data_IF_722600285242
#
_entry.id   IF_722600285242
#
_cell.length_a   1.000
_cell.length_b   1.000
_cell.length_c   1.000
_cell.angle_alpha   90.00
_cell.angle_beta   90.00
_cell.angle_gamma   90.00
#
_symmetry.space_group_name_H-M   'P 1'
#
loop_
_entity.id
_entity.type
_entity.pdbx_description
1 polymer ?
#
# COMPACT_ATOMS: atom_id res chain seq x y z
N UNK A 1 39.71 -87.25 -8.91
CA UNK A 1 40.09 -85.85 -8.89
C UNK A 1 39.40 -85.53 -10.73
N UNK A 2 38.54 -84.92 -10.03
CA UNK A 2 37.57 -83.93 -11.19
C UNK A 2 37.10 -82.80 -11.32
N UNK A 3 37.65 -81.33 -11.21
CA UNK A 3 37.48 -79.60 -10.87
C UNK A 3 35.54 -79.39 -11.50
N UNK A 4 34.56 -79.75 -11.08
CA UNK A 4 33.60 -78.73 -12.10
C UNK A 4 33.12 -77.22 -11.25
N UNK A 5 33.22 -76.56 -11.94
CA UNK A 5 32.98 -74.93 -12.48
C UNK A 5 31.73 -74.50 -11.91
N UNK A 6 31.78 -73.43 -11.14
CA UNK A 6 30.60 -72.44 -10.73
C UNK A 6 29.44 -72.23 -11.79
N UNK A 7 28.60 -72.01 -11.14
CA UNK A 7 27.16 -70.88 -11.78
C UNK A 7 26.85 -70.90 -10.46
N UNK A 8 27.15 -68.90 -10.04
CA UNK A 8 25.64 -68.63 -9.07
C UNK A 8 25.06 -67.61 -9.60
N UNK A 9 23.81 -68.10 -9.47
CA UNK A 9 22.23 -67.64 -9.86
C UNK A 9 21.49 -66.32 -8.86
N UNK A 10 21.81 -65.00 -9.22
CA UNK A 10 21.44 -64.09 -8.63
C UNK A 10 20.39 -64.25 -9.09
N UNK A 11 19.16 -64.16 -7.51
CA UNK A 11 17.96 -63.63 -8.32
C UNK A 11 17.03 -62.51 -8.33
N UNK A 12 16.86 -62.35 -9.45
CA UNK A 12 15.70 -61.33 -10.00
C UNK A 12 14.86 -60.51 -9.16
N UNK A 13 14.80 -59.79 -8.17
CA UNK A 13 13.86 -59.23 -7.31
C UNK A 13 13.20 -58.29 -8.50
N UNK A 14 12.09 -58.76 -8.39
CA UNK A 14 10.71 -57.79 -9.26
C UNK A 14 10.35 -56.87 -7.67
N UNK A 15 11.00 -55.76 -7.92
CA UNK A 15 9.88 -54.91 -7.26
C UNK A 15 8.61 -54.48 -7.96
N UNK A 16 7.34 -54.55 -7.42
CA UNK A 16 6.00 -54.16 -7.24
C UNK A 16 5.96 -52.74 -6.76
N UNK A 17 6.18 -51.62 -7.80
CA UNK A 17 6.01 -50.25 -7.62
C UNK A 17 4.63 -49.79 -7.19
N UNK A 18 4.41 -49.63 -6.07
CA UNK A 18 3.02 -49.09 -5.74
C UNK A 18 3.01 -47.72 -6.10
N UNK A 19 1.98 -47.52 -7.86
CA UNK A 19 1.91 -46.29 -7.50
C UNK A 19 0.40 -45.40 -6.98
N UNK A 20 1.46 -44.77 -5.62
CA UNK A 20 -0.19 -43.94 -5.29
C UNK A 20 -0.17 -42.86 -6.44
N UNK A 21 -1.29 -43.12 -6.64
CA UNK A 21 -2.46 -42.12 -7.91
C UNK A 21 -2.79 -41.02 -6.55
N UNK A 22 -2.01 -40.41 -6.56
CA UNK A 22 -3.04 -39.01 -6.31
C UNK A 22 -4.05 -38.66 -6.43
N UNK A 23 -5.41 -39.10 -5.90
CA UNK A 23 -6.59 -38.92 -5.61
C UNK A 23 -7.11 -37.58 -6.49
N UNK A 24 -7.35 -37.21 -7.59
CA UNK A 24 -7.80 -35.90 -7.88
C UNK A 24 -9.12 -35.92 -7.47
N UNK A 25 -9.48 -34.83 -6.40
CA UNK A 25 -10.87 -34.25 -5.88
C UNK A 25 -11.50 -34.22 -6.77
N UNK A 26 -12.74 -35.45 -7.34
CA UNK A 26 -13.37 -36.06 -8.21
C UNK A 26 -14.77 -35.29 -7.86
N UNK A 27 -14.83 -33.56 -7.64
CA UNK A 27 -16.06 -32.96 -7.55
C UNK A 27 -16.77 -32.28 -8.96
N UNK A 28 -17.60 -31.96 -9.19
CA UNK A 28 -18.00 -31.35 -10.71
C UNK A 28 -16.46 -29.85 -10.29
N UNK A 29 -15.94 -29.16 -12.06
CA UNK A 29 -15.22 -27.82 -11.73
C UNK A 29 -16.05 -27.13 -10.72
N UNK A 30 -15.84 -25.85 -10.17
CA UNK A 30 -15.96 -24.51 -10.09
C UNK A 30 -16.59 -24.26 -11.35
N UNK A 31 -17.52 -23.34 -10.65
CA UNK A 31 -18.23 -22.01 -11.87
C UNK A 31 -18.19 -20.81 -11.71
N UNK A 32 -18.60 -19.97 -12.48
CA UNK A 32 -18.35 -18.64 -12.13
C UNK A 32 -19.71 -17.94 -11.21
N UNK A 33 -20.83 -18.49 -11.89
CA UNK A 33 -21.67 -17.90 -10.67
C UNK A 33 -21.78 -18.45 -9.68
N UNK A 34 -22.22 -19.81 -9.12
CA UNK A 34 -21.56 -20.38 -7.54
C UNK A 34 -20.25 -20.48 -6.68
N UNK A 35 -19.17 -20.31 -7.89
CA UNK A 35 -17.63 -20.36 -6.52
C UNK A 35 -17.04 -19.26 -6.82
N UNK A 36 -16.86 -18.79 -8.07
CA UNK A 36 -16.22 -17.54 -8.73
C UNK A 36 -16.18 -15.92 -7.86
N UNK A 37 -17.88 -15.85 -8.12
CA UNK A 37 -18.41 -14.71 -8.23
C UNK A 37 -18.40 -14.54 -6.47
N UNK A 38 -18.68 -15.17 -5.32
CA UNK A 38 -18.12 -14.69 -4.24
C UNK A 38 -17.35 -14.25 -4.25
N UNK A 39 -16.35 -15.01 -4.45
CA UNK A 39 -14.80 -14.81 -4.42
C UNK A 39 -14.11 -13.59 -4.57
N UNK A 40 -14.57 -13.15 -6.11
CA UNK A 40 -14.18 -11.58 -6.43
C UNK A 40 -15.08 -10.83 -6.13
N UNK A 41 -16.38 -10.77 -5.49
CA UNK A 41 -17.00 -10.03 -4.59
C UNK A 41 -16.17 -9.61 -2.96
N UNK A 42 -15.77 -10.72 -2.24
CA UNK A 42 -15.23 -10.40 -1.32
C UNK A 42 -13.75 -9.40 -1.30
N UNK A 43 -12.98 -9.92 -2.53
CA UNK A 43 -11.55 -9.54 -2.85
C UNK A 43 -11.31 -8.85 -3.33
N UNK A 44 -12.12 -8.79 -4.37
CA UNK A 44 -11.60 -8.16 -5.88
C UNK A 44 -12.82 -6.78 -6.38
N UNK A 45 -13.97 -7.23 -6.17
CA UNK A 45 -14.99 -6.15 -6.55
C UNK A 45 -15.03 -4.60 -5.93
N UNK A 46 -14.38 -4.68 -5.12
CA UNK A 46 -14.22 -3.25 -4.42
C UNK A 46 -13.22 -2.24 -5.44
N UNK A 47 -12.81 -2.70 -6.09
CA UNK A 47 -11.55 -2.00 -7.02
C UNK A 47 -12.38 -2.85 -8.13
N UNK A 48 -12.62 -3.46 -8.99
CA UNK A 48 -12.69 -4.51 -10.21
C UNK A 48 -14.34 -4.06 -10.37
N UNK A 49 -14.83 -3.08 -10.28
CA UNK A 49 -15.99 -2.68 -10.69
C UNK A 49 -16.30 -1.54 -12.08
N UNK A 50 -17.23 -1.81 -12.21
CA UNK A 50 -17.83 -0.67 -13.21
C UNK A 50 -17.97 0.91 -12.24
N UNK A 51 -16.55 1.67 -12.70
CA UNK A 51 -16.44 3.17 -11.77
C UNK A 51 -15.58 2.67 -9.97
N UNK A 52 -14.84 1.70 -9.96
CA UNK A 52 -14.42 1.57 -8.61
C UNK A 52 -13.95 2.80 -8.56
N UNK A 53 -13.15 2.62 -6.96
CA UNK A 53 -12.71 4.06 -6.24
C UNK A 53 -11.02 4.23 -6.69
N UNK A 54 -10.77 5.82 -7.90
CA UNK A 54 -10.17 6.50 -8.40
C UNK A 54 -8.92 6.46 -7.31
N UNK A 55 -8.93 6.46 -5.90
CA UNK A 55 -7.61 6.93 -4.99
C UNK A 55 -6.35 6.19 -5.31
N UNK A 56 -5.67 7.57 -5.50
CA UNK A 56 -3.98 6.54 -6.38
C UNK A 56 -4.58 6.60 -7.97
N UNK A 57 -5.17 6.75 -8.72
CA UNK A 57 -5.19 6.95 -10.08
C UNK A 57 -5.46 6.15 -10.86
N UNK A 58 -5.47 4.28 -10.09
CA UNK A 58 -5.59 3.43 -11.00
C UNK A 58 -7.03 2.76 -11.48
N UNK A 59 -7.86 2.94 -12.23
CA UNK A 59 -9.08 2.06 -12.01
C UNK A 59 -8.48 1.11 -12.78
N UNK A 60 -9.48 -0.30 -12.00
CA UNK A 60 -9.32 -1.60 -12.74
C UNK A 60 -9.50 -1.93 -13.90
N UNK A 61 -8.73 -2.29 -14.92
CA UNK A 61 -9.11 -2.10 -16.37
C UNK A 61 -10.50 -2.68 -16.75
N UNK A 62 -11.22 -3.68 -15.94
CA UNK A 62 -11.81 -5.02 -16.24
C UNK A 62 -13.21 -4.83 -14.45
N UNK A 63 -14.03 -4.82 -15.46
CA UNK A 63 -15.07 -5.53 -13.71
C UNK A 63 -15.09 -6.67 -13.66
N UNK A 64 -15.25 -7.36 -12.42
CA UNK A 64 -15.23 -8.79 -12.50
C UNK A 64 -16.57 -9.45 -11.78
N UNK A 65 -17.36 -8.20 -11.75
CA UNK A 65 -19.05 -8.51 -11.28
C UNK A 65 -20.03 -9.19 -12.78
N UNK A 66 -19.51 -9.77 -14.04
CA UNK A 66 -19.60 -10.17 -14.93
C UNK A 66 -19.03 -11.42 -15.65
N UNK A 67 -19.72 -12.11 -15.77
CA UNK A 67 -18.94 -13.71 -16.64
C UNK A 67 -18.01 -13.17 -17.62
N UNK A 68 -19.24 -12.39 -18.73
CA UNK A 68 -18.72 -12.40 -19.93
C UNK A 68 -16.84 -11.19 -19.57
N UNK A 69 -17.11 -10.54 -19.02
CA UNK A 69 -16.16 -10.09 -18.78
C UNK A 69 -15.00 -10.76 -17.57
N UNK A 70 -15.35 -11.42 -16.55
CA UNK A 70 -14.14 -11.67 -16.05
C UNK A 70 -13.55 -13.33 -16.94
N UNK A 71 -14.41 -14.20 -17.58
CA UNK A 71 -13.88 -15.13 -18.36
C UNK A 71 -12.72 -14.26 -19.65
N UNK A 72 -12.82 -13.41 -20.36
CA UNK A 72 -11.71 -12.85 -21.02
C UNK A 72 -10.97 -12.45 -20.43
N UNK A 73 -10.52 -12.61 -18.96
CA UNK A 73 -9.13 -11.77 -17.81
C UNK A 73 -8.63 -13.27 -17.13
N UNK A 74 -9.95 -14.25 -17.62
CA UNK A 74 -9.49 -15.54 -16.64
C UNK A 74 -8.03 -15.79 -16.46
N UNK A 75 -7.46 -16.38 -18.09
CA UNK A 75 -5.56 -16.93 -17.42
C UNK A 75 -4.90 -15.66 -16.98
N UNK A 76 -5.05 -13.89 -17.28
CA UNK A 76 -4.36 -12.92 -16.21
C UNK A 76 -4.64 -12.64 -14.78
N UNK A 77 -5.76 -13.29 -14.24
CA UNK A 77 -6.79 -13.43 -13.10
C UNK A 77 -5.35 -14.60 -12.20
N UNK A 78 -5.65 -15.39 -13.00
CA UNK A 78 -4.85 -16.64 -12.48
C UNK A 78 -3.76 -16.57 -11.58
N UNK A 79 -2.57 -15.94 -13.32
CA UNK A 79 -1.26 -15.24 -13.03
C UNK A 79 -1.04 -14.19 -12.22
N UNK A 80 -2.04 -13.17 -11.76
CA UNK A 80 -2.04 -12.23 -10.98
C UNK A 80 -2.01 -12.75 -9.13
N UNK A 81 -2.97 -14.11 -9.34
CA UNK A 81 -3.40 -14.73 -7.98
C UNK A 81 -2.05 -15.71 -7.88
N UNK A 82 -1.57 -15.98 -8.73
CA UNK A 82 -0.40 -17.38 -8.36
C UNK A 82 0.92 -16.14 -8.22
N UNK A 83 1.14 -14.95 -8.93
CA UNK A 83 2.14 -14.60 -8.41
C UNK A 83 2.39 -13.65 -7.21
N UNK A 84 0.99 -13.61 -6.63
CA UNK A 84 0.87 -13.10 -5.60
C UNK A 84 0.86 -11.11 -5.67
N UNK A 85 0.63 -10.57 -6.86
CA UNK A 85 0.45 -9.44 -7.19
C UNK A 85 -0.76 -8.88 -7.19
N UNK A 86 -1.85 -10.01 -6.94
CA UNK A 86 -3.42 -9.83 -6.64
C UNK A 86 -3.86 -10.70 -5.27
N UNK A 87 -4.74 -10.42 -4.65
CA UNK A 87 -5.16 -8.91 -4.49
C UNK A 87 -4.02 -8.18 -3.59
N UNK A 88 -3.86 -6.90 -4.26
CA UNK A 88 -2.31 -6.33 -3.75
C UNK A 88 -2.09 -6.42 -1.93
N UNK A 89 -1.27 -7.16 -1.62
CA UNK A 89 -1.36 -6.57 0.02
C UNK A 89 -0.19 -7.54 0.39
N UNK A 90 1.44 -6.19 1.05
CA UNK A 90 2.34 -7.20 0.93
C UNK A 90 2.49 -7.38 2.49
N UNK A 91 1.64 -7.34 3.22
CA UNK A 91 1.80 -7.71 4.56
C UNK A 91 1.87 -9.56 4.87
N UNK A 92 3.28 -10.33 5.25
CA UNK A 92 2.67 -11.11 5.65
C UNK A 92 1.04 -11.32 6.12
N UNK A 93 0.86 -12.85 6.28
CA UNK A 93 0.28 -13.57 6.70
C UNK A 93 0.01 -13.72 8.57
N UNK A 94 1.16 -13.71 9.05
CA UNK A 94 1.21 -13.46 10.73
C UNK A 94 0.70 -11.87 10.76
N UNK A 95 0.10 -11.33 10.07
CA UNK A 95 -0.06 -9.82 10.99
C UNK A 95 -1.77 -9.71 10.46
N UNK A 96 -2.30 -10.70 10.35
CA UNK A 96 -3.72 -10.97 9.41
C UNK A 96 -4.60 -10.74 10.99
N UNK A 97 -5.40 -9.46 10.79
CA UNK A 97 -6.12 -8.73 11.86
C UNK A 97 -5.79 -7.99 12.09
N UNK A 98 -4.47 -7.01 12.06
CA UNK A 98 -3.48 -6.36 12.65
C UNK A 98 -3.74 -4.96 12.09
N UNK A 99 -4.50 -5.15 11.00
CA UNK A 99 -4.12 -3.63 9.84
C UNK A 99 -5.52 -3.50 9.30
N UNK A 100 -5.66 -2.42 8.95
CA UNK A 100 -7.28 -1.60 8.75
C UNK A 100 -6.92 -2.39 6.85
N UNK A 101 -7.97 -2.51 6.59
CA UNK A 101 -8.04 -2.55 4.48
C UNK A 101 -7.06 -3.91 4.47
N UNK A 102 -7.21 -5.12 5.11
CA UNK A 102 -6.58 -6.26 4.80
C UNK A 102 -6.87 -6.81 3.33
N UNK A 103 -6.04 -7.14 2.74
CA UNK A 103 -6.70 -7.76 1.65
C UNK A 103 -5.71 -9.17 1.37
N UNK A 104 -6.32 -10.52 2.02
CA UNK A 104 -5.65 -11.49 2.25
C UNK A 104 -6.58 -12.81 1.87
N UNK A 105 -6.52 -13.29 0.22
CA UNK A 105 -6.76 -14.00 -0.36
C UNK A 105 -6.76 -15.46 0.36
N UNK A 106 -8.04 -15.90 0.67
CA UNK A 106 -7.28 -17.67 1.38
C UNK A 106 -6.94 -18.59 0.68
N UNK A 107 -6.45 -19.42 1.21
CA UNK A 107 -6.22 -20.70 0.10
C UNK A 107 -7.12 -21.37 -0.35
N UNK A 108 -8.32 -21.55 0.39
CA UNK A 108 -9.81 -22.33 -0.12
C UNK A 108 -10.11 -20.92 -1.85
N UNK A 109 -10.41 -20.32 -1.34
CA UNK A 109 -10.28 -19.23 -2.27
C UNK A 109 -9.91 -18.70 -3.54
N UNK A 110 -8.43 -18.88 -3.02
CA UNK A 110 -6.84 -19.09 -4.23
C UNK A 110 -7.27 -20.03 -4.94
N UNK A 111 -7.85 -21.73 -4.30
CA UNK A 111 -7.44 -22.76 -5.24
C UNK A 111 -9.20 -22.87 -5.88
N UNK A 112 -10.09 -22.19 -5.64
CA UNK A 112 -11.36 -22.37 -6.28
C UNK A 112 -11.21 -21.72 -7.61
N UNK A 113 -10.33 -20.05 -7.52
CA UNK A 113 -10.40 -19.16 -8.72
C UNK A 113 -9.51 -19.88 -9.78
N UNK A 114 -8.04 -20.45 -9.06
CA UNK A 114 -7.40 -21.13 -10.08
C UNK A 114 -7.92 -22.19 -10.62
N UNK A 115 -8.84 -23.09 -10.13
CA UNK A 115 -9.59 -24.56 -10.89
C UNK A 115 -10.72 -23.88 -11.18
N UNK A 116 -11.32 -23.21 -11.34
CA UNK A 116 -12.22 -22.12 -12.41
C UNK A 116 -11.79 -22.03 -14.07
N UNK A 117 -10.56 -21.33 -13.45
CA UNK A 117 -9.56 -20.39 -14.71
C UNK A 117 -8.91 -21.91 -15.58
N UNK A 118 -8.89 -23.09 -14.59
CA UNK A 118 -8.08 -24.39 -15.50
C UNK A 118 -9.16 -25.00 -16.02
N UNK A 119 -10.31 -25.38 -15.55
CA UNK A 119 -11.47 -25.61 -16.14
C UNK A 119 -11.77 -25.00 -17.25
N UNK A 120 -11.44 -23.84 -17.70
CA UNK A 120 -11.87 -23.39 -18.66
C UNK A 120 -12.56 -22.06 -18.65
N UNK A 121 -12.53 -21.60 -17.49
CA UNK A 121 -13.58 -20.55 -16.63
C UNK A 121 -15.61 -20.96 -17.31
N UNK A 122 -16.05 -22.01 -16.79
CA UNK A 122 -17.18 -22.22 -16.95
C UNK A 122 -18.44 -21.37 -16.78
N UNK A 123 -19.38 -20.99 -16.70
CA UNK A 123 -20.43 -20.10 -16.32
C UNK A 123 -21.06 -20.61 -15.14
N UNK A 124 -21.38 -21.63 -15.57
CA UNK A 124 -22.49 -22.45 -14.69
C UNK A 124 -23.92 -21.96 -14.86
N UNK A 125 -24.77 -22.28 -13.55
CA UNK A 125 -25.87 -21.25 -13.79
C UNK A 125 -26.38 -20.12 -12.98
N UNK A 126 -26.59 -18.86 -14.19
CA UNK A 126 -26.73 -17.76 -13.39
C UNK A 126 -27.77 -18.13 -11.99
N UNK A 127 -29.01 -18.98 -11.78
CA UNK A 127 -29.81 -18.92 -10.69
C UNK A 127 -28.92 -20.22 -9.37
N UNK A 128 -27.56 -19.80 -9.68
CA UNK A 128 -26.47 -20.62 -8.72
C UNK A 128 -26.14 -19.22 -7.75
N UNK A 129 -26.13 -18.37 -8.71
CA UNK A 129 -25.27 -17.02 -8.02
C UNK A 129 -26.41 -16.57 -6.88
N UNK A 130 -25.15 -16.09 -5.89
CA UNK A 130 -25.59 -15.42 -4.37
C UNK A 130 -26.86 -14.12 -4.71
N UNK A 131 -27.94 -13.95 -4.46
CA UNK A 131 -28.77 -12.89 -4.21
C UNK A 131 -27.81 -11.70 -4.53
N UNK A 132 -28.24 -10.95 -5.06
CA UNK A 132 -27.82 -9.18 -4.92
C UNK A 132 -27.15 -8.16 -3.50
N UNK A 133 -28.22 -9.36 -2.37
CA UNK A 133 -28.39 -8.88 -1.09
C UNK A 133 -27.26 -9.41 -0.42
N UNK A 134 -26.60 -10.87 -1.14
CA UNK A 134 -25.82 -11.16 -0.12
C UNK A 134 -24.26 -11.33 -0.54
N UNK A 135 -24.58 -10.53 -1.94
CA UNK A 135 -23.44 -9.78 -2.64
C UNK A 135 -22.91 -8.80 -2.13
N UNK A 136 -23.68 -7.99 -1.89
CA UNK A 136 -23.59 -6.76 -1.15
C UNK A 136 -23.27 -6.60 0.40
N UNK A 137 -23.40 -7.79 1.00
CA UNK A 137 -22.83 -7.79 2.40
C UNK A 137 -21.67 -8.27 2.66
N UNK A 138 -21.20 -9.54 1.19
CA UNK A 138 -19.72 -9.86 1.09
C UNK A 138 -19.28 -9.11 0.48
N UNK A 139 -19.43 -7.83 -0.30
CA UNK A 139 -18.47 -7.14 -1.12
C UNK A 139 -17.73 -6.27 0.26
N UNK A 140 -17.05 -6.44 -0.36
CA UNK A 140 -15.73 -5.91 1.00
C UNK A 140 -16.06 -3.80 0.34
N UNK A 141 -15.87 -3.33 1.72
CA UNK A 141 -16.27 -1.65 1.98
C UNK A 141 -16.05 -1.21 0.93
N UNK A 142 -16.40 0.23 0.14
CA UNK A 142 -15.65 1.10 -1.01
C UNK A 142 -17.08 0.74 -1.93
N UNK A 143 -17.59 0.27 -2.30
CA UNK A 143 -18.33 -0.37 -3.47
C UNK A 143 -19.27 1.27 -4.01
N UNK A 144 -19.31 2.44 -3.29
CA UNK A 144 -20.52 3.14 -4.47
C UNK A 144 -19.42 4.53 -3.79
N UNK A 145 -18.96 5.57 -4.80
CA UNK A 145 -18.91 6.72 -4.66
C UNK A 145 -19.91 7.36 -4.62
N UNK A 146 -19.84 8.40 -3.74
CA UNK A 146 -20.69 9.04 -3.31
C UNK A 146 -21.24 10.54 -3.84
N UNK A 147 -22.55 10.65 -4.34
CA UNK A 147 -23.11 11.79 -4.46
C UNK A 147 -22.06 13.25 -5.25
N UNK A 148 -21.25 12.96 -3.59
CA UNK A 148 -19.85 14.39 -3.48
C UNK A 148 -18.93 13.97 -4.62
N UNK A 149 -18.69 13.01 -4.78
CA UNK A 149 -17.52 12.53 -5.66
C UNK A 149 -16.60 12.51 -4.70
N UNK A 150 -16.56 12.40 -3.25
CA UNK A 150 -15.53 12.19 -2.23
C UNK A 150 -16.24 10.86 -0.97
N UNK A 151 -14.97 10.21 -1.14
CA UNK A 151 -15.30 9.60 -0.05
C UNK A 151 -15.33 9.44 1.08
N UNK A 152 -14.88 10.75 1.80
CA UNK A 152 -14.87 11.31 2.69
C UNK A 152 -16.16 12.20 2.80
N UNK A 153 -17.01 11.92 2.42
CA UNK A 153 -18.03 13.12 1.76
C UNK A 153 -17.80 14.35 1.60
N UNK A 154 -18.73 15.26 1.24
CA UNK A 154 -18.17 16.78 1.28
C UNK A 154 -17.03 17.28 2.09
N UNK A 155 -16.03 17.40 1.37
CA UNK A 155 -14.71 17.85 1.83
C UNK A 155 -15.14 20.00 2.39
N UNK A 156 -14.49 20.17 3.72
CA UNK A 156 -14.33 21.31 4.29
C UNK A 156 -13.55 22.25 3.59
N UNK A 157 -12.39 21.54 3.11
CA UNK A 157 -11.46 22.12 1.96
C UNK A 157 -10.94 21.54 0.99
N UNK A 158 -10.89 22.22 0.17
CA UNK A 158 -10.29 21.52 -1.33
C UNK A 158 -9.05 22.05 -1.95
N UNK A 159 -8.07 21.65 -1.90
CA UNK A 159 -6.83 22.25 -2.53
C UNK A 159 -6.85 21.76 -3.97
N UNK A 160 -5.95 22.18 -4.50
CA UNK A 160 -5.93 21.90 -5.93
C UNK A 160 -3.84 21.88 -6.28
N UNK A 161 -3.83 21.48 -7.42
CA UNK A 161 -2.58 22.41 -8.05
C UNK A 161 -2.89 23.44 -8.73
N UNK A 162 -2.04 24.86 -8.51
CA UNK A 162 -1.92 26.06 -9.00
C UNK A 162 -2.58 26.02 -10.06
N UNK A 163 -1.85 25.19 -11.18
CA UNK A 163 -1.64 25.33 -12.57
C UNK A 163 -2.15 23.82 -13.30
N UNK A 164 -2.63 23.35 -14.38
CA UNK A 164 -2.46 22.09 -14.85
C UNK A 164 -1.18 21.76 -15.04
N UNK A 165 -0.59 20.32 -14.46
CA UNK A 165 0.54 19.95 -14.82
C UNK A 165 1.00 19.48 -16.38
N UNK A 166 1.73 20.25 -17.06
CA UNK A 166 1.74 18.94 -18.12
C UNK A 166 2.98 18.28 -18.37
N UNK A 167 2.68 16.96 -18.62
CA UNK A 167 3.76 15.99 -19.23
C UNK A 167 3.37 15.49 -20.14
N UNK A 168 5.02 15.71 -20.86
CA UNK A 168 5.41 15.15 -22.42
C UNK A 168 5.23 13.84 -22.35
N UNK A 169 5.25 13.78 -24.35
CA UNK A 169 5.66 12.26 -24.48
C UNK A 169 6.85 11.70 -23.91
N UNK A 170 7.75 12.41 -23.48
CA UNK A 170 9.48 11.58 -23.21
C UNK A 170 9.43 11.52 -21.58
N UNK A 171 8.29 12.02 -20.68
CA UNK A 171 8.26 11.80 -19.33
C UNK A 171 8.14 10.37 -19.08
N UNK A 172 8.43 9.31 -18.53
CA UNK A 172 8.72 8.14 -17.85
C UNK A 172 8.33 8.16 -16.45
N UNK A 173 8.86 8.69 -16.08
CA UNK A 173 9.26 8.90 -14.48
C UNK A 173 9.92 10.36 -14.04
N UNK A 174 8.90 11.17 -13.15
CA UNK A 174 9.67 12.18 -12.30
C UNK A 174 8.85 12.49 -11.16
N UNK A 175 9.41 12.72 -10.22
CA UNK A 175 8.57 12.89 -8.51
C UNK A 175 8.81 14.51 -8.13
N UNK A 176 8.23 15.17 -8.73
CA UNK A 176 8.27 16.55 -8.20
C UNK A 176 7.63 16.67 -6.99
N UNK A 177 7.80 17.79 -6.31
CA UNK A 177 7.06 18.41 -4.95
C UNK A 177 6.17 19.42 -5.67
N UNK A 178 4.95 19.58 -4.87
CA UNK A 178 3.87 20.62 -5.94
C UNK A 178 3.46 21.08 -4.40
N UNK A 179 3.33 22.39 -4.09
CA UNK A 179 2.01 23.56 -3.30
C UNK A 179 1.21 23.78 -3.78
N UNK A 180 0.26 22.95 -3.30
CA UNK A 180 -0.88 23.24 -3.64
C UNK A 180 -1.94 24.40 -2.84
N UNK A 181 -2.25 25.30 -3.40
CA UNK A 181 -2.64 26.58 -2.70
C UNK A 181 -4.26 26.28 -1.95
N UNK A 182 -4.03 27.10 -0.98
CA UNK A 182 -5.07 26.94 0.30
C UNK A 182 -6.02 28.57 -0.66
N UNK A 183 -7.29 27.88 -0.76
CA UNK A 183 -8.38 29.02 -1.44
C UNK A 183 -8.20 30.67 -0.44
N UNK A 184 -8.35 31.30 -0.96
CA UNK A 184 -8.67 32.77 -0.06
C UNK A 184 -9.56 32.59 0.95
N UNK A 185 -8.80 32.62 1.82
CA UNK A 185 -10.39 32.24 3.28
C UNK A 185 -10.96 31.51 3.70
N UNK A 186 -10.29 30.44 3.00
CA UNK A 186 -10.92 28.53 3.30
C UNK A 186 -10.48 28.16 4.21
N UNK A 187 -9.51 28.61 5.29
CA UNK A 187 -8.13 28.12 5.94
C UNK A 187 -7.49 29.34 6.85
N UNK A 188 -8.36 30.10 7.56
CA UNK A 188 -7.51 31.27 8.21
C UNK A 188 -6.98 31.23 9.27
N UNK A 189 -7.00 29.18 10.16
CA UNK A 189 -6.72 29.27 11.38
C UNK A 189 -6.22 27.71 11.43
N UNK A 190 -5.72 27.19 12.40
CA UNK A 190 -5.14 26.05 12.48
C UNK A 190 -6.58 25.29 12.79
N UNK A 191 -6.71 23.85 12.39
CA UNK A 191 -7.82 22.98 12.34
C UNK A 191 -7.80 21.51 12.46
N UNK A 192 -8.07 20.90 13.39
CA UNK A 192 -7.80 19.32 13.26
C UNK A 192 -8.07 18.51 12.22
N UNK A 193 -7.54 17.65 11.27
CA UNK A 193 -7.75 16.88 10.16
C UNK A 193 -8.39 15.96 11.24
N UNK A 194 -9.88 15.01 10.53
CA UNK A 194 -10.20 14.30 11.10
C UNK A 194 -10.00 13.22 9.83
N UNK A 195 -10.38 13.24 8.40
CA UNK A 195 -10.38 12.59 7.62
C UNK A 195 -9.83 13.34 6.21
N UNK A 196 -8.55 12.90 5.19
CA UNK A 196 -8.01 13.64 4.16
C UNK A 196 -7.84 12.49 2.80
N UNK A 197 -8.69 13.07 1.71
CA UNK A 197 -8.71 12.19 0.65
C UNK A 197 -7.64 13.14 -0.57
N UNK A 198 -7.01 11.89 -1.28
CA UNK A 198 -5.84 12.33 -2.49
C UNK A 198 -6.88 12.13 -3.62
N UNK A 199 -7.06 12.71 -4.93
CA UNK A 199 -7.69 12.65 -5.98
C UNK A 199 -6.86 12.56 -7.22
N UNK A 200 -6.24 11.58 -7.43
CA UNK A 200 -5.39 12.21 -8.22
C UNK A 200 -5.90 12.56 -9.89
N UNK A 201 -5.14 13.48 -10.83
CA UNK A 201 -5.71 13.34 -12.25
C UNK A 201 -5.64 12.39 -12.60
N UNK A 202 -5.33 11.27 -12.57
CA UNK A 202 -5.06 10.10 -13.82
C UNK A 202 -4.19 8.71 -13.23
N UNK A 203 -3.95 8.00 -13.97
CA UNK A 203 -3.29 6.28 -13.93
C UNK A 203 -2.19 6.76 -13.31
N UNK A 204 -1.27 7.78 -14.74
CA UNK A 204 -0.19 8.15 -14.26
C UNK A 204 0.65 8.57 -12.96
N UNK A 205 -0.33 8.86 -12.23
CA UNK A 205 0.14 9.46 -10.77
C UNK A 205 0.23 7.74 -9.94
N UNK A 206 1.99 7.50 -9.81
CA UNK A 206 1.92 5.85 -9.26
C UNK A 206 1.99 6.39 -7.74
N UNK A 207 1.88 7.14 -6.72
CA UNK A 207 1.42 7.62 -5.44
C UNK A 207 1.48 9.22 -5.43
N UNK A 208 0.77 9.39 -4.23
CA UNK A 208 1.34 10.82 -3.94
C UNK A 208 1.23 10.96 -2.57
N UNK A 209 2.30 11.95 -1.71
CA UNK A 209 2.95 11.84 -0.81
C UNK A 209 2.54 13.09 -0.29
N UNK A 210 1.91 13.10 1.42
CA UNK A 210 1.49 14.21 2.22
C UNK A 210 1.38 13.78 3.80
N UNK A 211 2.05 14.52 3.96
CA UNK A 211 1.95 14.96 5.81
C UNK A 211 0.79 14.80 6.30
N UNK A 212 0.09 15.66 5.79
CA UNK A 212 -1.59 15.72 6.33
C UNK A 212 -2.61 14.62 5.59
N UNK A 213 -2.05 13.91 4.63
CA UNK A 213 -3.35 13.04 4.02
C UNK A 213 -2.49 11.57 3.89
N UNK A 214 -1.68 11.23 4.53
CA UNK A 214 -0.89 10.16 4.25
C UNK A 214 0.02 9.80 2.80
N UNK A 215 -0.32 8.46 2.52
CA UNK A 215 0.07 7.56 1.12
C UNK A 215 -1.13 7.74 0.34
N UNK A 216 -1.27 8.37 -0.82
CA UNK A 216 -2.54 7.46 -2.12
C UNK A 216 -1.58 7.10 -2.66
N UNK A 217 -2.09 5.79 -2.50
CA UNK A 217 -1.80 4.70 -3.82
C UNK A 217 -2.52 4.07 -4.22
N UNK A 218 -3.04 3.39 -5.52
CA UNK A 218 -3.87 2.69 -6.18
C UNK A 218 -5.06 2.04 -5.35
N UNK A 219 -6.07 1.92 -5.27
CA UNK A 219 -7.19 0.88 -3.93
C UNK A 219 -7.00 0.98 -3.23
N UNK A 220 -6.67 2.36 -2.60
CA UNK A 220 -6.59 2.51 -0.74
C UNK A 220 -7.92 3.48 -0.72
N UNK A 221 -8.56 3.53 0.34
CA UNK A 221 -9.80 4.10 1.15
C UNK A 221 -8.79 5.74 1.36
N UNK A 222 -9.92 6.63 1.31
CA UNK A 222 -9.59 7.67 2.35
C UNK A 222 -8.61 7.29 3.82
N UNK A 223 -7.78 8.50 3.98
CA UNK A 223 -6.84 8.69 5.17
C UNK A 223 -7.73 8.90 6.39
N UNK A 224 -8.03 8.13 7.44
CA UNK A 224 -8.98 8.82 8.05
C UNK A 224 -8.28 8.20 10.07
N UNK A 225 -8.48 8.90 10.95
CA UNK A 225 -7.81 8.40 12.17
C UNK A 225 -9.19 8.00 13.43
N UNK A 226 -8.76 7.32 14.07
CA UNK A 226 -9.82 6.69 15.36
C UNK A 226 -10.59 8.05 15.85
N UNK A 227 -11.32 8.14 16.20
CA UNK A 227 -12.41 9.44 17.51
C UNK A 227 -11.12 9.49 18.15
N UNK A 228 -10.82 10.49 18.42
CA UNK A 228 -10.27 11.31 19.66
C UNK A 228 -8.40 11.63 19.11
N UNK A 229 -8.16 11.26 17.51
CA UNK A 229 -7.13 11.40 16.92
C UNK A 229 -7.05 12.45 16.02
N UNK A 230 -5.95 13.05 15.88
CA UNK A 230 -6.23 14.39 15.02
C UNK A 230 -4.42 14.55 14.36
N UNK A 231 -4.30 15.16 13.96
CA UNK A 231 -3.40 15.53 13.13
C UNK A 231 -3.48 17.49 12.89
N UNK A 232 -2.42 18.46 13.34
CA UNK A 232 -3.26 19.89 13.59
C UNK A 232 -2.80 20.25 12.19
N UNK A 233 -3.73 20.90 11.14
CA UNK A 233 -3.07 21.81 9.80
C UNK A 233 -3.02 23.04 10.65
N UNK A 234 -2.08 23.79 10.57
CA UNK A 234 -1.61 25.17 10.98
C UNK A 234 -2.38 25.70 9.87
N UNK A 235 -2.47 27.12 9.55
CA UNK A 235 -3.17 28.09 8.99
C UNK A 235 -2.06 28.53 7.38
N UNK A 236 -1.64 27.83 7.53
CA UNK A 236 -0.73 27.77 5.91
C UNK A 236 -1.07 27.98 4.47
N UNK A 237 -0.75 28.88 3.85
CA UNK A 237 -1.08 28.93 2.28
C UNK A 237 -1.38 27.99 1.25
N UNK A 238 -0.81 26.95 1.97
CA UNK A 238 -0.48 25.93 1.24
C UNK A 238 -0.25 24.23 1.61
N UNK A 239 -0.99 23.60 1.21
CA UNK A 239 -0.20 22.07 1.17
C UNK A 239 1.50 21.42 0.01
N UNK A 240 2.08 21.31 0.82
CA UNK A 240 2.86 20.52 0.14
C UNK A 240 2.15 18.94 -0.25
N UNK A 241 2.81 18.50 -1.66
CA UNK A 241 2.84 17.16 -1.56
C UNK A 241 4.10 16.38 -2.61
N UNK A 242 4.30 15.91 -2.27
CA UNK A 242 5.52 14.68 -2.99
C UNK A 242 5.04 13.80 -3.86
N UNK A 243 4.35 14.16 -5.63
CA UNK A 243 3.94 13.48 -6.58
C UNK A 243 4.61 12.48 -7.24
N UNK A 244 4.61 11.49 -7.16
CA UNK A 244 5.40 10.28 -8.39
C UNK A 244 4.59 9.88 -9.39
N UNK A 245 5.03 10.79 -10.85
CA UNK A 245 4.75 10.72 -11.82
C UNK A 245 5.30 9.51 -12.42
N UNK A 246 4.24 8.15 -12.89
CA UNK A 246 5.08 6.95 -13.78
C UNK A 246 3.97 6.44 -14.92
N UNK A 247 4.54 7.33 -16.13
CA UNK A 247 3.69 6.66 -17.77
C UNK A 247 4.42 6.21 -18.61
N UNK A 248 3.83 5.53 -19.51
CA UNK A 248 4.36 4.76 -21.08
C UNK A 248 4.76 6.56 -22.00
N UNK A 249 6.20 5.94 -22.14
CA UNK A 249 6.63 6.72 -23.30
C UNK A 249 6.15 7.07 -24.74
N UNK A 250 6.53 7.86 -25.53
CA UNK A 250 6.03 7.67 -27.07
C UNK A 250 5.02 8.89 -27.70
N UNK A 251 4.62 8.73 -29.03
CA UNK A 251 3.95 9.73 -29.18
C UNK A 251 3.27 9.74 -28.93
N UNK A 252 1.85 11.01 -28.47
CA UNK A 252 0.59 10.84 -27.65
C UNK A 252 0.13 10.10 -26.38
N UNK A 253 1.19 10.40 -25.70
CA UNK A 253 1.33 9.59 -24.68
C UNK A 253 1.04 10.88 -23.68
N UNK A 254 1.06 11.97 -23.94
CA UNK A 254 1.08 13.09 -23.35
C UNK A 254 -0.29 13.35 -22.80
N UNK A 255 -0.08 14.21 -21.28
CA UNK A 255 -1.03 13.94 -20.89
C UNK A 255 -0.95 15.50 -19.63
N UNK A 256 -2.39 15.71 -18.72
CA UNK A 256 -2.36 17.13 -17.89
C UNK A 256 -3.25 16.65 -16.88
N UNK A 257 -2.10 16.73 -15.82
CA UNK A 257 -2.74 16.56 -14.53
C UNK A 257 -3.44 17.61 -13.49
N UNK A 258 -4.61 17.32 -13.01
CA UNK A 258 -5.06 18.23 -12.34
C UNK A 258 -5.40 17.32 -11.32
N UNK A 259 -4.40 16.99 -10.28
CA UNK A 259 -4.31 16.74 -9.02
C UNK A 259 -5.15 17.41 -8.11
N UNK A 260 -6.24 17.20 -7.53
CA UNK A 260 -6.58 17.91 -6.26
C UNK A 260 -7.19 17.01 -4.78
N UNK A 261 -6.55 17.37 -3.74
CA UNK A 261 -7.40 16.56 -2.27
C UNK A 261 -7.75 17.16 -1.14
N UNK A 262 -9.36 16.78 -0.35
CA UNK A 262 -9.84 17.09 -0.03
C UNK A 262 -9.68 16.46 1.83
N UNK A 263 -10.16 17.61 2.99
CA UNK A 263 -10.01 17.54 3.98
C UNK A 263 -11.12 17.64 4.38
N UNK A 264 -11.53 16.96 5.31
CA UNK A 264 -12.55 16.90 6.55
C UNK A 264 -12.23 17.28 8.16
N UNK A 265 -12.42 18.49 9.08
CA UNK A 265 -12.07 18.63 9.76
C UNK A 265 -13.28 18.22 11.03
N UNK A 266 -12.34 17.99 12.48
CA UNK A 266 -13.16 18.16 13.35
C UNK A 266 -14.25 18.88 13.86
N UNK A 267 -15.18 18.96 14.30
CA UNK A 267 -16.14 19.91 14.62
C UNK A 267 -16.22 20.90 16.34
N UNK A 268 -16.25 21.73 16.11
CA UNK A 268 -16.54 22.78 17.57
C UNK A 268 -17.32 21.28 18.91
N UNK A 269 -16.24 21.41 20.10
CA UNK A 269 -16.75 20.56 20.69
C UNK A 269 -16.47 18.79 20.83
N UNK A 270 -15.83 18.38 19.50
CA UNK A 270 -14.78 17.40 19.78
C UNK A 270 -14.08 17.59 20.36
N UNK A 271 -13.78 16.06 21.13
CA UNK A 271 -12.15 15.95 21.29
C UNK A 271 -10.78 15.16 20.93
N UNK A 272 -10.18 15.70 21.10
CA UNK A 272 -8.57 15.31 20.76
C UNK A 272 -7.73 15.32 21.94
N UNK A 273 -7.41 13.80 21.73
CA UNK A 273 -6.47 13.01 23.25
C UNK A 273 -5.73 12.97 22.11
N UNK A 274 -5.22 12.46 21.02
CA UNK A 274 -4.19 12.08 20.68
C UNK A 274 -3.89 12.83 19.57
N UNK A 275 -2.34 13.91 19.65
CA UNK A 275 -1.84 14.50 18.35
C UNK A 275 -1.28 13.81 18.14
N UNK A 276 -1.32 13.47 16.28
CA UNK A 276 -0.44 12.70 15.73
C UNK A 276 0.50 13.55 15.07
N UNK A 277 1.44 12.85 14.59
CA UNK A 277 2.85 13.26 14.07
C UNK A 277 3.08 12.31 13.20
N UNK A 278 3.62 12.59 12.11
CA UNK A 278 4.64 11.38 10.76
C UNK A 278 6.09 11.79 10.83
N UNK A 279 6.74 11.02 10.32
CA UNK A 279 8.21 11.15 10.14
C UNK A 279 8.89 10.37 9.05
N UNK A 280 9.33 10.52 8.35
CA UNK A 280 10.22 9.62 7.29
C UNK A 280 11.44 9.24 8.05
N UNK A 281 11.49 7.72 8.20
CA UNK A 281 12.93 7.65 8.54
C UNK A 281 13.47 6.54 7.27
N UNK A 282 14.16 7.74 6.74
CA UNK A 282 15.32 7.33 5.56
C UNK A 282 16.73 7.19 5.84
N UNK A 283 17.09 6.17 5.39
CA UNK A 283 18.46 5.79 5.24
C UNK A 283 19.01 5.96 3.92
N UNK A 284 20.01 7.09 3.98
CA UNK A 284 20.59 7.77 3.04
C UNK A 284 22.01 7.21 2.76
N UNK A 285 22.62 6.96 3.65
CA UNK A 285 24.27 5.94 3.48
C UNK A 285 24.34 4.65 2.70
N UNK A 286 23.99 4.37 1.71
CA UNK A 286 24.35 2.92 1.21
C UNK A 286 24.73 3.03 -0.21
N UNK A 287 25.38 1.56 -0.38
CA UNK A 287 25.87 1.33 -1.85
C UNK A 287 25.33 0.31 -2.11
N UNK A 288 24.22 -0.42 -2.96
CA UNK A 288 23.96 -1.74 -3.32
C UNK A 288 25.19 -1.86 -4.20
N UNK A 289 25.76 -2.95 -4.35
CA UNK A 289 26.74 -3.20 -5.68
C UNK A 289 25.93 -4.04 -6.43
N UNK A 290 26.35 -3.91 -8.06
CA UNK A 290 26.43 -4.33 -8.61
C UNK A 290 26.34 -5.83 -8.62
N UNK A 291 24.46 -6.56 -9.21
CA UNK A 291 24.58 -8.06 -9.68
C UNK A 291 24.52 -8.30 -8.00
N UNK A 292 24.03 -7.15 -6.88
CA UNK A 292 23.99 -7.96 -5.55
C UNK A 292 22.33 -8.65 -5.47
N UNK A 293 22.19 -9.84 -5.21
CA UNK A 293 20.78 -10.66 -5.44
C UNK A 293 20.31 -10.16 -3.84
N UNK A 294 20.36 -9.42 -3.43
CA UNK A 294 19.94 -9.45 -1.38
C UNK A 294 20.60 -8.74 -0.82
N UNK A 295 21.39 -7.36 -1.25
CA UNK A 295 21.88 -6.51 -0.37
C UNK A 295 20.57 -6.03 0.79
N UNK A 296 21.26 -5.75 1.96
CA UNK A 296 20.87 -5.16 3.02
C UNK A 296 21.06 -3.97 3.63
N UNK A 297 20.08 -2.94 3.63
CA UNK A 297 19.99 -1.85 4.76
C UNK A 297 19.07 -1.66 5.92
N UNK A 298 19.81 -1.47 7.19
CA UNK A 298 19.45 -1.17 8.43
C UNK A 298 19.39 0.16 8.49
N UNK A 299 18.44 0.64 9.78
CA UNK A 299 18.17 1.82 10.40
C UNK A 299 17.63 1.70 12.13
N UNK A 300 18.30 2.49 12.98
CA UNK A 300 17.39 2.26 13.95
C UNK A 300 16.64 3.61 14.58
N UNK A 301 15.28 3.59 15.05
CA UNK A 301 14.71 4.77 15.57
C UNK A 301 14.29 4.47 17.17
N UNK A 302 15.24 5.09 17.90
CA UNK A 302 14.84 5.03 19.91
C UNK A 302 13.32 6.00 20.05
N UNK A 303 12.91 5.59 20.74
CA UNK A 303 11.38 5.73 21.00
C UNK A 303 11.50 6.29 22.85
N UNK A 304 12.02 7.43 23.03
CA UNK A 304 11.78 7.98 24.36
C UNK A 304 10.75 8.30 25.22
N UNK A 305 9.53 7.94 25.09
CA UNK A 305 7.86 8.40 25.39
C UNK A 305 7.65 7.06 25.42
N UNK A 306 6.42 7.07 26.15
CA UNK A 306 5.75 6.23 25.53
C UNK A 306 4.73 6.51 24.47
N UNK A 307 4.44 5.79 23.19
CA UNK A 307 3.96 6.33 22.27
C UNK A 307 2.99 5.35 21.70
N UNK A 308 2.16 5.62 20.75
CA UNK A 308 1.07 4.78 20.08
C UNK A 308 1.38 4.61 18.82
N UNK A 309 2.07 4.16 17.81
CA UNK A 309 2.37 3.52 16.51
C UNK A 309 0.64 3.16 15.60
N UNK A 310 0.42 4.07 14.90
CA UNK A 310 -0.51 4.04 13.90
C UNK A 310 -0.40 3.52 12.74
N UNK A 311 0.77 3.63 11.91
CA UNK A 311 0.82 3.17 10.93
C UNK A 311 2.03 3.12 10.47
N UNK A 312 2.72 2.24 9.48
CA UNK A 312 3.95 1.75 8.63
C UNK A 312 3.78 1.98 7.20
N UNK A 313 4.92 2.80 6.41
CA UNK A 313 5.04 3.01 5.15
C UNK A 313 6.02 2.70 4.97
N UNK A 314 6.21 0.99 4.18
CA UNK A 314 7.63 0.71 3.04
C UNK A 314 7.59 1.57 1.80
N UNK A 315 9.08 1.76 1.79
CA UNK A 315 9.17 2.75 0.64
C UNK A 315 10.59 2.45 -0.21
N UNK A 316 10.38 2.07 -0.92
CA UNK A 316 11.96 1.47 -2.31
C UNK A 316 11.41 1.65 -3.77
N UNK A 317 12.55 1.50 -4.01
CA UNK A 317 12.14 1.66 -6.05
C UNK A 317 12.49 0.44 -6.39
N UNK A 318 12.84 0.39 -7.80
CA UNK A 318 12.75 -0.44 -8.28
C UNK A 318 13.23 -2.40 -8.20
N UNK A 319 14.35 -2.47 -7.25
CA UNK A 319 15.31 -2.97 -6.38
C UNK A 319 14.41 -3.65 -5.55
N UNK A 320 13.82 -2.90 -4.57
CA UNK A 320 12.93 -3.02 -3.73
C UNK A 320 12.42 -4.51 -3.69
N UNK A 321 13.17 -5.50 -2.44
CA UNK A 321 12.37 -6.83 -2.63
C UNK A 321 12.09 -6.84 -1.08
N UNK A 322 11.78 -6.73 -0.15
CA UNK A 322 11.44 -6.43 1.05
C UNK A 322 11.88 -5.59 2.15
N UNK A 323 10.96 -5.41 2.86
CA UNK A 323 10.66 -4.58 4.32
C UNK A 323 10.23 -5.34 5.61
N UNK A 324 11.37 -4.83 6.43
CA UNK A 324 10.95 -5.43 8.44
C UNK A 324 10.93 -4.43 9.17
N UNK A 325 10.06 -4.06 10.09
CA UNK A 325 9.72 -3.56 11.39
C UNK A 325 9.76 -4.31 12.28
N UNK A 326 10.79 -4.21 13.07
CA UNK A 326 11.01 -4.34 14.53
C UNK A 326 11.00 -3.83 15.51
N UNK A 327 10.50 -4.01 16.67
CA UNK A 327 10.57 -3.45 18.02
C UNK A 327 11.32 -3.97 18.70
N UNK A 328 12.44 -4.12 19.40
CA UNK A 328 13.00 -4.17 20.58
C UNK A 328 12.77 -3.33 21.66
N UNK A 329 12.11 -3.80 23.00
CA UNK A 329 11.41 -3.48 24.02
C UNK A 329 12.63 -3.26 24.94
N UNK A 330 12.37 -2.35 26.23
CA UNK A 330 13.39 -1.77 27.23
C UNK A 330 13.82 -3.23 27.68
N UNK A 331 13.59 -4.47 27.60
CA UNK A 331 13.95 -5.91 28.18
C UNK A 331 14.71 -6.44 27.06
N UNK A 332 14.81 -6.16 26.16
CA UNK A 332 15.39 -6.71 25.11
C UNK A 332 14.52 -7.94 24.16
N UNK A 333 13.36 -7.68 24.33
CA UNK A 333 12.18 -8.56 23.77
C UNK A 333 12.52 -7.99 22.34
N UNK A 334 12.48 -8.92 21.00
CA UNK A 334 12.23 -8.51 19.85
C UNK A 334 10.81 -9.10 19.58
N UNK A 335 9.84 -8.22 18.66
CA UNK A 335 8.95 -8.33 17.81
C UNK A 335 8.61 -7.66 16.86
N UNK A 336 8.25 -8.51 15.61
CA UNK A 336 8.22 -8.02 14.30
C UNK A 336 6.96 -7.30 14.45
N UNK A 337 6.62 -5.95 14.09
CA UNK A 337 5.41 -5.23 14.12
C UNK A 337 4.93 -4.99 12.76
N UNK A 338 5.84 -5.38 11.78
CA UNK A 338 5.50 -5.49 9.94
C UNK A 338 6.51 -6.33 9.60
N UNK A 339 6.37 -7.37 8.47
CA UNK A 339 6.64 -7.87 7.29
C UNK A 339 6.07 -7.59 6.02
N UNK A 340 6.95 -7.29 4.99
CA UNK A 340 6.65 -7.59 3.69
C UNK A 340 7.70 -7.84 3.21
N UNK A 341 7.34 -9.55 2.80
CA UNK A 341 8.26 -10.03 2.27
C UNK A 341 8.38 -10.11 0.82
N UNK A 342 7.54 -10.02 0.16
CA UNK A 342 7.49 -9.71 -1.43
C UNK A 342 6.94 -8.27 -1.74
N UNK A 343 7.87 -7.19 -1.41
CA UNK A 343 7.90 -6.20 -1.58
C UNK A 343 7.69 -5.88 -3.24
N UNK A 344 6.00 -4.75 -3.64
CA UNK A 344 6.39 -4.50 -4.93
C UNK A 344 6.30 -3.66 -5.13
N UNK A 345 6.89 -2.56 -5.85
CA UNK A 345 6.74 -0.99 -6.42
C UNK A 345 5.67 -0.57 -6.44
N UNK A 346 5.35 -1.47 -7.23
CA UNK A 346 3.41 -0.60 -7.94
C UNK A 346 2.57 -0.21 -6.66
N UNK A 347 3.10 -1.11 -5.50
CA UNK A 347 1.96 -1.64 -4.38
C UNK A 347 2.40 -0.57 -2.38
N UNK A 348 2.50 0.42 -3.16
CA UNK A 348 3.71 1.07 -1.33
C UNK A 348 2.37 1.52 -0.53
N UNK A 349 1.78 0.21 -0.14
CA UNK A 349 0.84 0.57 0.72
C UNK A 349 1.48 1.23 2.45
N UNK A 350 0.12 2.16 3.14
CA UNK A 350 0.58 2.32 4.54
C UNK A 350 0.05 1.68 4.87
N UNK A 351 0.63 0.60 5.61
CA UNK A 351 0.03 0.12 7.32
C UNK A 351 -0.49 0.49 7.92
N UNK A 352 -1.71 0.67 8.13
CA UNK A 352 -2.30 1.27 9.37
C UNK A 352 -3.18 0.43 10.21
N UNK A 353 -2.38 0.39 11.32
CA UNK A 353 -3.55 -0.62 12.32
C UNK A 353 -5.24 -0.23 12.91
N UNK A 354 -5.55 -1.56 12.89
CA UNK A 354 -7.22 -1.34 13.12
C UNK A 354 -7.20 -0.32 14.98
N UNK A 355 -6.61 -0.83 15.46
CA UNK A 355 -6.40 -0.55 16.92
C UNK A 355 -4.52 0.12 17.04
N UNK A 356 -4.22 1.60 17.49
CA UNK A 356 -2.89 1.88 17.38
C UNK A 356 -2.24 1.22 18.20
N UNK A 357 -0.82 1.08 17.99
CA UNK A 357 0.23 -0.22 18.49
C UNK A 357 0.57 1.08 19.94
N UNK A 358 0.51 0.48 21.09
CA UNK A 358 1.20 0.81 21.96
C UNK A 358 2.80 0.80 22.26
N UNK A 359 3.65 1.14 22.25
CA UNK A 359 4.71 1.04 22.31
C UNK A 359 5.95 2.05 23.66
N UNK A 360 6.14 0.87 24.56
CA UNK A 360 6.22 1.73 25.69
C UNK A 360 8.09 2.38 25.44
N UNK A 361 8.22 3.96 26.26
CA UNK A 361 9.53 4.49 26.41
C UNK A 361 10.31 3.68 26.56
N UNK A 362 11.68 3.65 25.87
CA UNK A 362 12.66 3.08 26.05
C UNK A 362 13.02 2.32 24.89
N UNK A 363 11.84 1.67 23.93
CA UNK A 363 12.16 0.72 22.83
C UNK A 363 12.86 1.44 21.79
N UNK A 364 13.39 0.10 21.14
CA UNK A 364 13.71 0.92 19.78
C UNK A 364 13.02 -0.19 18.56
N UNK A 365 12.76 1.00 17.38
CA UNK A 365 12.44 0.84 16.49
C UNK A 365 13.81 0.02 15.60
N UNK A 366 13.70 -0.95 15.11
CA UNK A 366 14.88 -1.58 13.75
C UNK A 366 13.31 -1.72 12.50
N UNK A 367 14.40 -1.16 11.31
CA UNK A 367 13.83 -0.86 9.93
C UNK A 367 14.72 -1.71 9.21
N UNK A 368 14.44 -2.81 8.51
CA UNK A 368 15.21 -3.35 7.69
C UNK A 368 14.80 -3.38 5.86
N UNK A 369 15.46 -3.07 5.32
CA UNK A 369 15.08 -2.86 3.72
C UNK A 369 16.18 -4.17 2.99
N UNK A 370 15.40 -4.80 2.20
CA UNK A 370 16.39 -5.54 1.04
C UNK A 370 16.17 -5.24 -0.23
N UNK A 371 17.25 -5.28 -1.01
CA UNK A 371 17.65 -4.79 -2.80
C UNK A 371 17.72 -6.14 -3.34
N UNK A 372 17.25 -6.41 -4.36
CA UNK A 372 17.60 -7.08 -5.54
C UNK A 372 18.17 -6.11 -6.64
N UNK A 373 19.49 -5.84 -6.87
CA UNK A 373 20.34 -5.50 -8.29
C UNK A 373 20.93 -6.34 -8.80
N UNK A 374 20.05 -8.09 -8.75
CA UNK A 374 20.84 -8.79 -9.90
C UNK A 374 19.90 -8.93 -11.15
N UNK A 375 20.65 -9.70 -12.18
CA UNK A 375 20.26 -9.96 -13.31
C UNK A 375 18.34 -10.55 -13.30
N UNK A 376 18.25 -11.17 -11.77
CA UNK A 376 17.08 -12.00 -11.55
C UNK A 376 15.88 -11.17 -11.69
N UNK A 377 15.67 -9.82 -10.66
CA UNK A 377 15.18 -8.91 -10.80
C UNK A 377 14.46 -8.59 -12.07
N UNK A 378 13.56 -8.81 -12.67
CA UNK A 378 13.09 -8.28 -13.73
C UNK A 378 12.58 -6.94 -14.15
N UNK A 379 12.46 -6.33 -13.23
CA UNK A 379 12.67 -4.57 -12.83
C UNK A 379 13.77 -4.05 -13.31
N UNK A 380 14.64 -4.47 -12.59
CA UNK A 380 16.28 -3.80 -12.76
C UNK A 380 16.38 -3.49 -13.74
N UNK A 381 16.44 -1.87 -14.13
CA UNK A 381 16.23 -1.32 -14.90
C UNK A 381 18.46 -1.74 -15.85
N UNK A 382 19.59 -1.48 -14.72
CA UNK A 382 20.37 -2.36 -14.91
C UNK A 382 21.08 -2.74 -13.83
N UNK A 383 21.32 -4.01 -13.70
CA UNK A 383 22.10 -5.18 -12.77
C UNK A 383 23.93 -4.55 -12.95
N UNK A 384 24.41 -3.93 -14.01
CA UNK A 384 25.80 -3.85 -13.91
C UNK A 384 26.10 -2.97 -13.17
N UNK A 385 25.75 -2.04 -12.70
CA UNK A 385 26.48 -0.74 -11.97
C UNK A 385 25.37 -1.01 -10.13
N UNK A 386 26.55 -0.18 -9.73
CA UNK A 386 25.93 0.09 -8.70
C UNK A 386 25.06 1.19 -8.40
N UNK A 387 24.19 1.21 -6.88
CA UNK A 387 23.47 1.76 -6.80
C UNK A 387 23.53 2.65 -5.34
N UNK A 388 22.72 3.84 -5.62
CA UNK A 388 22.91 4.27 -4.27
C UNK A 388 21.47 5.41 -4.11
N UNK A 389 21.63 5.68 -2.50
CA UNK A 389 20.20 6.83 -2.41
C UNK A 389 19.80 7.65 -3.62
N UNK A 390 19.15 7.96 -3.91
CA UNK A 390 18.17 8.59 -5.38
C UNK A 390 16.84 9.04 -5.20
N UNK A 391 15.80 10.11 -5.87
CA UNK A 391 14.79 10.31 -6.46
C UNK A 391 14.37 9.44 -7.63
N UNK A 392 15.27 9.54 -8.63
CA UNK A 392 14.88 8.72 -9.57
C UNK A 392 14.94 7.45 -9.34
N UNK A 393 13.55 6.36 -9.97
CA UNK A 393 13.13 5.19 -9.65
C UNK A 393 14.10 4.11 -10.47
N UNK A 394 14.91 4.75 -10.81
CA UNK A 394 16.65 3.76 -11.67
C UNK A 394 17.74 3.84 -10.48
N UNK A 395 17.70 5.33 -9.93
CA UNK A 395 18.31 5.04 -8.23
C UNK A 395 17.12 4.67 -6.87
N UNK A 396 18.04 4.19 -5.80
CA UNK A 396 16.86 3.32 -4.68
C UNK A 396 16.57 4.66 -3.42
N UNK A 397 15.60 4.28 -2.72
CA UNK A 397 15.54 4.87 -1.38
C UNK A 397 14.95 3.62 -0.46
N UNK A 398 15.62 3.79 0.60
CA UNK A 398 15.65 3.27 1.97
C UNK A 398 14.38 4.20 2.87
N UNK A 399 13.96 4.13 2.97
CA UNK A 399 12.22 5.21 3.37
C UNK A 399 11.40 4.23 4.47
N UNK A 400 11.03 4.82 5.19
CA UNK A 400 9.90 4.03 6.66
C UNK A 400 9.22 5.23 6.61
N UNK A 401 8.04 5.70 6.41
CA UNK A 401 7.05 6.29 6.91
C UNK A 401 6.80 5.69 8.24
N UNK A 402 6.07 6.72 9.41
CA UNK A 402 5.14 6.00 10.27
C UNK A 402 4.16 7.36 11.08
N UNK A 403 3.00 7.00 11.44
CA UNK A 403 2.06 7.89 11.99
C UNK A 403 2.39 7.45 13.17
N UNK A 404 2.54 8.08 14.34
CA UNK A 404 2.53 7.96 15.69
C UNK A 404 2.29 9.34 16.76
N UNK A 405 1.73 8.81 17.98
CA UNK A 405 1.29 9.82 18.77
C UNK A 405 1.73 9.60 20.19
N UNK A 406 2.35 10.65 21.32
CA UNK A 406 2.48 9.94 22.28
C UNK A 406 1.23 9.34 23.44
N UNK A 407 1.57 8.72 23.92
CA UNK A 407 0.65 7.91 24.94
C UNK A 407 0.11 8.95 25.49
N UNK A 408 0.15 9.51 25.90
CA UNK A 408 0.05 10.94 27.22
C UNK A 408 -1.30 11.46 25.99
N UNK A 409 -2.60 11.34 27.00
CA UNK A 409 -4.08 12.09 26.23
C UNK A 409 -4.19 12.97 26.66
N UNK A 410 -4.80 14.23 25.84
CA UNK A 410 -4.47 15.91 25.79
C UNK A 410 -5.59 16.13 25.81
N UNK A 411 -6.87 15.91 25.96
CA UNK A 411 -8.01 15.94 26.30
C UNK A 411 -8.47 17.69 25.53
N UNK A 412 -7.68 17.75 24.59
CA UNK A 412 -7.72 19.08 24.08
C UNK A 412 -9.57 19.19 22.93
N UNK A 413 -10.07 20.37 23.57
CA UNK A 413 -11.52 20.85 23.19
C UNK A 413 -11.41 21.30 21.81
N UNK A 414 -11.92 20.58 20.45
CA UNK A 414 -11.89 21.70 19.35
C UNK A 414 -12.81 23.13 19.22
N UNK A 415 -11.81 24.03 18.84
CA UNK A 415 -13.03 25.11 18.83
C UNK A 415 -12.47 25.91 20.12
N UNK A 416 -11.27 25.65 21.36
CA UNK A 416 -10.48 26.18 22.16
C UNK A 416 -9.44 26.69 21.73
N UNK A 417 -9.08 27.26 22.85
CA UNK A 417 -7.29 27.71 22.36
C UNK A 417 -6.54 26.67 22.15
N UNK A 418 -5.80 26.88 20.42
CA UNK A 418 -4.84 25.43 20.98
C UNK A 418 -3.67 25.90 21.58
N UNK A 419 -3.00 24.78 22.57
CA UNK A 419 -2.05 25.03 22.72
C UNK A 419 -0.72 25.55 22.30
N UNK A 420 0.15 26.56 22.84
CA UNK A 420 1.14 27.12 22.11
C UNK A 420 2.09 26.19 21.53
N UNK A 421 2.65 25.02 22.45
CA UNK A 421 3.52 24.29 21.87
C UNK A 421 2.73 22.97 20.92
N UNK A 422 1.84 23.23 21.10
CA UNK A 422 1.39 21.92 19.84
C UNK A 422 1.25 22.76 18.66
N UNK A 423 0.93 24.29 18.66
CA UNK A 423 0.56 25.10 17.47
C UNK A 423 2.33 24.73 16.93
N UNK A 424 3.13 25.43 17.72
CA UNK A 424 4.56 25.72 17.14
C UNK A 424 5.04 24.78 16.73
N UNK A 425 4.64 23.19 17.07
CA UNK A 425 5.26 21.77 16.69
C UNK A 425 5.03 21.68 15.45
N UNK A 426 3.87 21.68 15.14
CA UNK A 426 2.82 21.53 13.71
C UNK A 426 3.53 22.48 12.94
N UNK A 427 3.68 23.73 12.85
CA UNK A 427 4.47 24.55 12.48
C UNK A 427 6.22 24.34 11.86
N UNK A 428 6.42 23.94 13.18
CA UNK A 428 8.24 23.66 12.74
C UNK A 428 8.17 22.21 12.27
N UNK A 429 7.10 21.27 12.20
CA UNK A 429 7.22 20.02 11.39
C UNK A 429 7.16 20.84 9.92
N UNK A 430 6.31 21.06 9.59
CA UNK A 430 6.14 21.94 8.07
C UNK A 430 7.12 22.35 7.73
N UNK A 431 7.76 23.63 8.60
CA UNK A 431 8.81 24.04 8.17
C UNK A 431 10.17 23.47 7.49
N UNK A 432 10.06 21.86 8.48
CA UNK A 432 11.60 21.07 8.18
C UNK A 432 11.37 20.14 6.79
N UNK A 433 9.83 20.00 6.86
CA UNK A 433 9.10 19.61 5.21
C UNK A 433 9.80 20.22 4.07
N UNK A 434 9.03 21.63 4.47
CA UNK A 434 9.31 22.45 3.29
C UNK A 434 10.84 22.63 2.93
N UNK A 435 11.87 22.79 3.87
CA UNK A 435 12.93 22.68 4.11
C UNK A 435 13.97 21.15 3.11
N UNK A 436 13.34 20.57 3.38
CA UNK A 436 13.66 19.37 3.02
C UNK A 436 13.77 19.05 1.28
N UNK A 437 11.94 19.54 1.41
CA UNK A 437 11.80 19.14 0.02
C UNK A 437 12.14 20.86 -1.04
N UNK A 438 13.15 21.35 -0.39
CA UNK A 438 13.68 22.70 -1.46
C UNK A 438 12.69 23.72 -1.66
N UNK A 439 11.46 23.79 -0.84
CA UNK A 439 10.22 24.46 -1.32
C UNK A 439 9.51 25.77 -0.26
N UNK A 440 10.67 26.13 0.16
CA UNK A 440 10.76 27.40 0.84
C UNK A 440 10.94 28.89 0.07
N UNK A 441 10.56 29.68 0.05
CA UNK A 441 11.12 30.84 -0.43
C UNK A 441 12.54 31.19 0.49
N UNK A 442 13.63 31.32 -0.74
CA UNK A 442 14.59 31.73 0.19
C UNK A 442 14.14 33.37 0.56
N UNK A 443 13.26 33.77 0.60
CA UNK A 443 12.96 34.96 1.60
C UNK A 443 12.54 34.47 2.76
N UNK A 444 11.90 33.19 3.54
CA UNK A 444 11.38 33.11 4.46
C UNK A 444 12.03 32.49 5.93
#
# INVERSE_FOLDING_TARGET
MSIATVRVILPLAVALGVAVEAAAQSGPAPTFYADALPVFYRNCVACHQPAGPNVGGLTAPMSLMSYEEARRWAPRIKSAIESGYMPPWGAHEQHKGEFKSERYLEPAERATLIAWVDAGAPAGDPHDAPSAAELAEIAASGSAVPESGWWIGEPDLVVELEEPVPLGDDVEDWQPTFNMPVPEGAHTEARWVSQAELQPGGPWVHHIVSSHMGVGVPGRGPFSFPEGWGILLPEDPFITVNMHYHKDTGPGTAIVDNTRAGFSFYEPGDVIDYVVDTDINMQREFRIPAGDANYVVTKERPIPEDTYLLSMGPHMHYRGKAMKYELEYPDGRMETLLSVPNYHFDWQFLYEYLEPRFVPAGSTLHMTWWFDNSSGNRWNPDPTIDVTYGEETTQEMANARIYFAPATPQGLVVGDEIPPEVLQRARDAEARRRRAAGTLDPAD
#
